data_IF_849494200700
#
_entry.id   IF_849494200700
#
_cell.length_a   1.000
_cell.length_b   1.000
_cell.length_c   1.000
_cell.angle_alpha   90.00
_cell.angle_beta   90.00
_cell.angle_gamma   90.00
#
_symmetry.space_group_name_H-M   'P 1'
#
loop_
_entity.id
_entity.type
_entity.pdbx_description
1 polymer ?
#
# COMPACT_ATOMS: atom_id res chain seq x y z
N UNK A 1 21.59 12.42 81.23
CA UNK A 1 21.48 13.14 80.06
C UNK A 1 20.81 11.91 79.07
N UNK A 2 19.43 12.44 78.73
CA UNK A 2 18.80 11.59 78.05
C UNK A 2 18.71 12.43 76.86
N UNK A 3 18.73 11.97 75.65
CA UNK A 3 18.23 13.34 74.94
C UNK A 3 17.23 12.28 73.71
N UNK A 4 15.96 12.58 73.23
CA UNK A 4 14.69 12.25 73.28
C UNK A 4 14.79 12.28 71.66
N UNK A 5 14.53 11.00 70.50
CA UNK A 5 14.97 11.33 69.24
C UNK A 5 13.31 11.43 69.17
N UNK A 6 12.99 12.52 68.43
CA UNK A 6 11.17 12.35 67.76
C UNK A 6 11.16 12.11 66.34
N UNK A 7 10.72 10.39 66.43
CA UNK A 7 10.46 9.91 65.08
C UNK A 7 9.31 10.87 64.57
N UNK A 8 8.96 11.70 63.16
CA UNK A 8 8.13 12.51 62.76
C UNK A 8 7.90 11.20 61.61
N UNK A 9 6.82 10.63 61.25
CA UNK A 9 6.04 9.71 60.84
C UNK A 9 5.63 10.92 59.35
N UNK A 10 5.77 10.58 58.51
CA UNK A 10 5.48 11.53 57.23
C UNK A 10 4.00 10.25 56.61
N UNK A 11 2.95 10.58 57.05
CA UNK A 11 2.19 9.89 56.51
C UNK A 11 2.20 10.33 55.26
N UNK A 12 2.17 9.83 54.18
CA UNK A 12 2.14 10.16 52.30
C UNK A 12 0.64 9.23 52.54
N UNK A 13 -0.33 10.44 52.01
CA UNK A 13 -1.33 10.25 51.40
C UNK A 13 -1.20 9.72 50.21
N UNK A 14 -1.00 7.72 50.00
CA UNK A 14 -1.50 7.84 48.02
C UNK A 14 -2.76 8.20 47.77
N UNK A 15 -3.09 9.24 46.90
CA UNK A 15 -4.60 9.29 46.12
C UNK A 15 -4.04 7.86 45.60
N UNK A 16 -4.94 7.34 45.45
CA UNK A 16 -4.98 6.28 44.41
C UNK A 16 -5.94 6.85 43.61
N UNK A 17 -5.80 7.40 42.79
CA UNK A 17 -6.90 8.07 41.82
C UNK A 17 -6.90 6.44 41.14
N UNK A 18 -8.29 6.04 41.34
CA UNK A 18 -9.39 5.29 40.76
C UNK A 18 -9.76 6.07 39.81
N UNK A 19 -9.07 4.91 38.30
CA UNK A 19 -9.43 5.01 37.32
C UNK A 19 -10.91 4.78 36.87
N UNK A 20 -11.83 5.31 36.92
CA UNK A 20 -13.27 4.56 37.46
C UNK A 20 -13.57 3.87 35.53
N UNK A 21 -12.87 2.51 35.32
CA UNK A 21 -12.89 1.57 34.68
C UNK A 21 -14.25 1.62 33.65
N UNK A 22 -15.16 1.97 34.23
CA UNK A 22 -16.63 1.63 33.99
C UNK A 22 -16.93 2.93 32.86
N UNK A 23 -16.28 4.47 33.06
CA UNK A 23 -16.74 5.48 31.52
C UNK A 23 -15.45 4.74 30.52
N UNK A 24 -14.27 3.73 30.93
CA UNK A 24 -13.84 3.58 29.30
C UNK A 24 -14.68 3.01 28.10
N UNK A 25 -16.07 1.86 28.88
CA UNK A 25 -16.44 1.37 28.16
C UNK A 25 -17.89 1.70 27.62
N UNK A 26 -18.53 2.87 28.41
CA UNK A 26 -19.22 3.78 28.00
C UNK A 26 -19.69 3.99 26.45
N UNK A 27 -20.59 3.72 25.39
CA UNK A 27 -20.98 4.16 24.08
C UNK A 27 -20.47 5.56 24.45
N UNK A 28 -19.32 6.50 23.49
CA UNK A 28 -20.04 7.69 22.84
C UNK A 28 -21.41 8.02 22.32
N UNK A 29 -21.78 8.98 22.54
CA UNK A 29 -23.18 9.92 22.48
C UNK A 29 -23.58 9.79 21.07
N UNK A 30 -22.33 11.19 20.67
CA UNK A 30 -22.10 11.47 19.42
C UNK A 30 -20.80 12.05 18.82
N UNK A 31 -20.22 10.77 18.25
CA UNK A 31 -18.94 10.88 17.41
C UNK A 31 -19.44 11.68 15.63
N UNK A 32 -18.74 12.75 15.35
CA UNK A 32 -19.17 13.27 13.82
C UNK A 32 -17.92 13.23 12.76
N UNK A 33 -18.38 11.94 11.96
CA UNK A 33 -16.92 12.41 10.62
C UNK A 33 -17.69 13.02 9.48
N UNK A 34 -16.33 14.02 9.20
CA UNK A 34 -16.64 14.89 8.37
C UNK A 34 -15.67 14.84 7.30
N UNK A 35 -16.23 14.19 5.70
CA UNK A 35 -15.56 14.79 4.59
C UNK A 35 -15.18 15.89 4.28
N UNK A 36 -13.68 16.10 3.77
CA UNK A 36 -13.93 17.38 3.30
C UNK A 36 -12.95 16.72 1.91
N UNK A 37 -13.86 17.98 1.47
CA UNK A 37 -13.63 17.69 -0.37
C UNK A 37 -12.30 17.81 -0.86
N UNK A 38 -11.92 17.34 -2.19
CA UNK A 38 -10.96 17.67 -2.97
C UNK A 38 -11.04 19.40 -3.17
N UNK A 39 -9.36 19.43 -3.39
CA UNK A 39 -9.22 21.00 -3.45
C UNK A 39 -9.88 21.48 -5.05
N UNK A 40 -10.36 20.98 -6.25
CA UNK A 40 -10.90 21.01 -7.22
C UNK A 40 -12.32 20.96 -7.31
N UNK A 41 -12.71 20.10 -6.28
CA UNK A 41 -14.59 20.08 -6.09
C UNK A 41 -15.00 21.39 -5.84
N UNK A 42 -15.50 22.10 -6.13
CA UNK A 42 -16.25 23.33 -6.62
C UNK A 42 -17.28 23.62 -5.26
N UNK A 43 -18.10 22.48 -4.72
CA UNK A 43 -18.92 22.67 -3.37
C UNK A 43 -18.87 21.36 -3.13
N UNK A 44 -19.74 20.60 -1.93
CA UNK A 44 -19.80 19.53 -1.30
C UNK A 44 -20.98 18.64 -2.14
N UNK A 45 -21.64 18.88 -3.70
CA UNK A 45 -22.59 18.39 -3.79
C UNK A 45 -22.72 16.92 -4.24
N UNK A 46 -20.90 16.15 -3.97
CA UNK A 46 -21.15 14.93 -4.36
C UNK A 46 -20.73 13.88 -2.90
N UNK A 47 -20.61 14.84 -1.73
CA UNK A 47 -20.68 14.36 -0.50
C UNK A 47 -21.30 13.75 0.24
N UNK A 48 -22.42 13.68 0.03
CA UNK A 48 -23.79 13.51 0.48
C UNK A 48 -24.08 11.92 0.14
N UNK A 49 -24.70 11.30 0.60
CA UNK A 49 -25.15 9.48 1.31
C UNK A 49 -23.78 9.13 0.92
N UNK A 50 -22.91 9.27 0.89
CA UNK A 50 -21.17 7.84 1.13
C UNK A 50 -21.36 7.34 2.37
N UNK A 51 -20.76 6.35 2.03
CA UNK A 51 -20.48 5.71 3.03
C UNK A 51 -18.81 5.33 3.90
N UNK A 52 -19.27 5.91 5.49
CA UNK A 52 -18.04 5.66 5.93
C UNK A 52 -17.96 4.19 6.93
N UNK A 53 -16.96 3.49 6.13
CA UNK A 53 -16.66 2.63 7.75
C UNK A 53 -15.56 2.88 8.94
N UNK A 54 -15.52 2.25 9.94
CA UNK A 54 -15.21 2.39 10.58
C UNK A 54 -14.56 1.15 11.20
N UNK A 55 -13.35 0.95 11.16
CA UNK A 55 -12.44 -0.69 11.69
C UNK A 55 -11.56 -0.52 12.61
N UNK A 56 -12.60 -1.51 13.96
CA UNK A 56 -11.54 -1.58 14.80
C UNK A 56 -11.13 -3.17 15.09
N UNK A 57 -10.27 -3.68 15.40
CA UNK A 57 -9.64 -4.98 15.39
C UNK A 57 -10.99 -6.25 15.06
N UNK A 58 -12.12 -6.13 15.78
CA UNK A 58 -12.72 -7.36 16.12
C UNK A 58 -14.61 -6.34 15.28
N UNK A 59 -14.47 -5.55 15.02
CA UNK A 59 -15.41 -4.47 15.39
C UNK A 59 -15.53 -4.07 13.54
N UNK A 60 -16.67 -3.62 12.84
CA UNK A 60 -16.43 -3.01 11.68
C UNK A 60 -17.99 -2.45 11.78
N UNK A 61 -17.95 -0.76 11.71
CA UNK A 61 -19.37 0.12 11.70
C UNK A 61 -19.34 0.55 10.41
N UNK A 62 -20.69 0.89 10.04
CA UNK A 62 -20.73 2.15 8.85
C UNK A 62 -21.66 3.22 9.19
N UNK A 63 -21.81 4.23 8.30
CA UNK A 63 -22.20 5.01 8.66
C UNK A 63 -22.81 6.00 7.52
N UNK A 64 -23.79 6.65 6.76
CA UNK A 64 -23.75 7.80 5.55
C UNK A 64 -23.73 9.09 6.00
N UNK A 65 -22.96 9.32 5.35
CA UNK A 65 -22.87 10.85 5.27
C UNK A 65 -24.23 11.73 4.79
N UNK A 66 -24.52 12.91 5.30
CA UNK A 66 -25.55 14.00 5.09
C UNK A 66 -25.18 15.07 3.98
N UNK A 67 -26.06 15.70 3.31
CA UNK A 67 -26.09 16.49 2.09
C UNK A 67 -24.36 17.43 2.10
N UNK A 68 -24.11 17.62 3.62
CA UNK A 68 -22.83 18.33 3.92
C UNK A 68 -21.84 17.46 4.14
N UNK A 69 -21.69 16.36 3.49
CA UNK A 69 -20.86 14.93 3.95
C UNK A 69 -19.99 14.65 5.61
N UNK A 70 -21.16 14.85 6.54
CA UNK A 70 -21.52 14.50 7.43
C UNK A 70 -21.77 13.60 8.24
N UNK A 71 -21.12 12.32 8.78
CA UNK A 71 -21.78 11.55 9.46
C UNK A 71 -21.63 11.32 10.71
N UNK A 72 -22.91 11.62 11.29
CA UNK A 72 -23.00 11.08 12.95
C UNK A 72 -22.84 10.11 13.34
N UNK A 73 -22.43 9.36 14.24
CA UNK A 73 -22.39 8.04 14.66
C UNK A 73 -22.47 7.94 16.13
N UNK A 74 -24.10 7.29 16.43
CA UNK A 74 -24.07 6.81 18.43
C UNK A 74 -24.05 5.96 18.39
N UNK A 75 -23.38 5.91 19.91
CA UNK A 75 -23.38 4.67 20.30
C UNK A 75 -21.91 4.08 20.25
N UNK A 76 -20.68 4.96 19.42
CA UNK A 76 -19.47 4.25 19.24
C UNK A 76 -18.43 4.22 20.27
N UNK A 77 -18.15 2.74 20.81
CA UNK A 77 -17.47 2.34 21.79
C UNK A 77 -15.75 2.94 21.18
N UNK A 78 -15.24 3.80 23.01
CA UNK A 78 -13.90 3.93 22.89
C UNK A 78 -13.03 3.19 22.19
N UNK A 79 -12.13 3.45 21.24
CA UNK A 79 -11.71 2.65 20.87
C UNK A 79 -10.33 3.83 19.61
N UNK A 80 -9.72 2.64 19.58
CA UNK A 80 -8.57 3.02 18.17
C UNK A 80 -9.15 2.55 17.08
N UNK A 81 -9.67 3.27 15.97
CA UNK A 81 -10.02 3.05 14.52
C UNK A 81 -9.64 3.28 13.07
N UNK A 82 -9.34 2.72 12.17
CA UNK A 82 -9.45 2.85 10.87
C UNK A 82 -10.36 3.54 10.24
N UNK A 83 -10.25 4.68 9.40
CA UNK A 83 -11.92 4.88 9.12
C UNK A 83 -11.43 5.34 7.41
N UNK A 84 -12.54 4.55 6.98
CA UNK A 84 -12.42 5.04 5.35
C UNK A 84 -13.53 5.66 4.64
N UNK A 85 -13.36 5.97 3.39
CA UNK A 85 -14.66 5.97 2.61
C UNK A 85 -14.10 5.58 0.50
N UNK A 86 -15.03 5.44 0.13
CA UNK A 86 -14.76 5.38 -1.31
C UNK A 86 -15.48 5.17 -1.80
N UNK A 87 -16.31 6.17 -3.18
CA UNK A 87 -17.07 5.78 -4.31
C UNK A 87 -16.19 6.21 -5.84
N UNK A 88 -16.54 5.23 -6.27
CA UNK A 88 -16.43 5.61 -8.14
C UNK A 88 -17.19 6.98 -8.41
N UNK A 89 -16.96 7.97 -9.39
CA UNK A 89 -17.26 8.74 -10.13
C UNK A 89 -16.97 8.83 -11.53
N UNK A 90 -18.16 8.68 -13.00
CA UNK A 90 -17.38 9.16 -14.19
C UNK A 90 -16.74 10.17 -14.70
N UNK A 91 -16.45 10.26 -15.65
CA UNK A 91 -15.15 11.33 -16.06
C UNK A 91 -16.07 12.51 -16.07
N UNK A 92 -17.60 12.66 -16.27
CA UNK A 92 -18.30 13.27 -16.55
C UNK A 92 -18.89 14.17 -15.69
N UNK A 93 -18.81 13.12 -14.28
CA UNK A 93 -19.44 14.12 -12.92
C UNK A 93 -18.28 14.46 -12.64
N UNK A 94 -16.87 14.05 -12.74
CA UNK A 94 -15.74 14.85 -12.51
C UNK A 94 -16.13 16.39 -12.81
N UNK A 95 -15.58 16.38 -14.29
CA UNK A 95 -15.88 17.49 -15.07
C UNK A 95 -16.81 18.16 -14.76
N UNK A 96 -18.06 18.06 -14.01
CA UNK A 96 -19.51 18.71 -13.48
C UNK A 96 -18.82 18.94 -11.86
N UNK A 97 -18.45 18.44 -11.45
CA UNK A 97 -17.86 18.53 -10.00
C UNK A 97 -16.86 19.89 -9.87
N UNK A 98 -15.90 19.79 -10.65
CA UNK A 98 -14.79 20.88 -10.95
C UNK A 98 -15.28 21.85 -11.48
N UNK A 99 -16.14 21.99 -11.98
CA UNK A 99 -16.71 23.65 -12.89
C UNK A 99 -15.52 23.48 -13.88
N UNK A 100 -14.97 22.38 -14.91
CA UNK A 100 -13.85 21.83 -15.77
C UNK A 100 -12.69 22.33 -15.61
N UNK A 101 -12.38 22.71 -14.36
CA UNK A 101 -10.85 22.76 -13.92
C UNK A 101 -10.18 22.05 -13.80
N UNK A 102 -10.54 20.85 -13.92
CA UNK A 102 -9.73 19.39 -13.08
C UNK A 102 -8.87 19.35 -14.78
N UNK A 103 -7.95 19.28 -14.86
CA UNK A 103 -7.24 18.44 -16.09
C UNK A 103 -8.23 17.29 -16.48
N UNK A 104 -8.60 17.22 -17.77
CA UNK A 104 -9.05 16.30 -18.45
C UNK A 104 -8.18 14.98 -17.74
N UNK A 105 -8.54 13.80 -16.79
CA UNK A 105 -8.25 12.83 -16.64
C UNK A 105 -8.69 12.02 -17.67
N UNK A 106 -8.15 10.88 -18.21
CA UNK A 106 -8.68 10.33 -19.27
C UNK A 106 -9.90 10.10 -19.45
N UNK A 107 -10.84 10.35 -20.59
CA UNK A 107 -12.57 10.13 -20.74
C UNK A 107 -12.37 9.07 -20.43
N UNK A 108 -11.67 7.74 -20.85
CA UNK A 108 -11.99 6.56 -20.82
C UNK A 108 -12.08 5.32 -19.45
N UNK A 109 -11.56 6.54 -18.16
CA UNK A 109 -11.37 5.46 -16.94
C UNK A 109 -12.59 6.40 -16.35
N UNK A 110 -13.46 5.59 -15.06
CA UNK A 110 -13.96 6.09 -14.19
C UNK A 110 -12.74 6.78 -13.18
N UNK A 111 -13.36 7.48 -12.29
CA UNK A 111 -12.32 7.97 -11.05
C UNK A 111 -13.15 7.33 -9.75
N UNK A 112 -11.74 7.28 -8.58
CA UNK A 112 -12.25 6.61 -7.21
C UNK A 112 -12.28 8.02 -6.38
N UNK A 113 -13.02 8.55 -5.87
CA UNK A 113 -13.03 9.69 -4.76
C UNK A 113 -12.76 8.90 -3.38
N UNK A 114 -11.56 8.61 -2.25
CA UNK A 114 -11.61 8.05 -1.32
C UNK A 114 -10.74 8.80 -0.51
N UNK A 115 -10.98 8.66 0.71
CA UNK A 115 -10.01 9.21 1.83
C UNK A 115 -10.07 8.04 2.89
N UNK A 116 -8.77 7.99 3.80
CA UNK A 116 -9.16 7.44 4.94
C UNK A 116 -7.73 7.94 6.01
N UNK A 117 -8.05 7.30 7.51
CA UNK A 117 -7.07 7.37 8.63
C UNK A 117 -7.00 6.40 9.20
N UNK A 118 -5.50 5.67 9.45
CA UNK A 118 -5.01 4.71 10.05
C UNK A 118 -5.33 5.25 11.70
N UNK A 119 -5.44 4.72 12.43
CA UNK A 119 -5.39 4.52 14.03
C UNK A 119 -5.75 5.75 14.48
N UNK A 120 -6.89 6.08 13.97
CA UNK A 120 -7.63 7.35 14.80
C UNK A 120 -7.84 6.78 15.89
N UNK A 121 -7.43 7.29 17.25
CA UNK A 121 -8.12 7.33 18.48
C UNK A 121 -9.18 7.95 18.54
N UNK A 122 -10.56 7.08 18.73
CA UNK A 122 -11.54 7.76 19.54
C UNK A 122 -11.84 7.30 20.98
N UNK A 123 -12.01 8.07 21.62
CA UNK A 123 -11.98 7.91 23.52
C UNK A 123 -13.16 8.95 23.82
N UNK A 124 -13.21 9.82 23.28
CA UNK A 124 -14.22 11.48 23.40
C UNK A 124 -14.83 11.57 22.42
N UNK A 125 -16.24 11.99 22.67
CA UNK A 125 -16.64 12.70 21.51
C UNK A 125 -16.02 13.80 20.65
N UNK A 126 -16.06 13.48 19.48
CA UNK A 126 -15.19 14.66 18.75
C UNK A 126 -15.75 14.73 17.30
N UNK A 127 -15.02 15.35 16.48
CA UNK A 127 -15.94 15.66 15.24
C UNK A 127 -13.83 15.29 14.33
N UNK A 128 -13.84 14.18 13.64
CA UNK A 128 -12.93 13.30 12.85
C UNK A 128 -13.06 13.71 11.42
N UNK A 129 -11.89 14.53 10.59
CA UNK A 129 -12.09 14.85 9.52
C UNK A 129 -11.54 14.23 8.37
N UNK A 130 -11.89 13.61 7.21
CA UNK A 130 -10.92 12.47 6.45
C UNK A 130 -11.28 13.86 5.20
N UNK A 131 -9.66 14.16 4.74
CA UNK A 131 -9.61 14.56 3.92
C UNK A 131 -9.76 13.34 2.00
N UNK A 132 -10.41 13.80 1.48
CA UNK A 132 -10.49 13.31 -0.02
C UNK A 132 -9.34 13.72 -0.97
N UNK A 133 -9.07 12.60 -1.53
CA UNK A 133 -8.43 12.77 -2.66
C UNK A 133 -9.23 12.01 -4.14
N UNK A 134 -9.16 12.22 -5.27
CA UNK A 134 -9.44 11.65 -6.48
C UNK A 134 -8.15 10.71 -7.25
N UNK A 135 -8.58 10.13 -7.38
CA UNK A 135 -7.44 9.10 -8.71
C UNK A 135 -8.12 8.20 -9.77
N UNK A 136 -7.64 8.30 -10.72
CA UNK A 136 -8.24 7.68 -11.72
C UNK A 136 -8.12 6.22 -11.86
N UNK A 137 -9.14 5.20 -12.20
CA UNK A 137 -9.08 3.87 -12.27
C UNK A 137 -8.02 3.27 -13.29
N UNK A 138 -7.47 2.57 -12.86
CA UNK A 138 -5.91 1.49 -13.62
C UNK A 138 -6.83 0.39 -14.37
N UNK A 139 -6.18 0.74 -15.76
CA UNK A 139 -6.36 -1.01 -16.34
C UNK A 139 -5.76 -1.95 -15.35
N UNK A 140 -4.30 -1.61 -15.17
CA UNK A 140 -3.61 -2.37 -14.85
C UNK A 140 -2.73 -2.07 -13.28
N UNK A 141 -3.41 -3.11 -12.60
CA UNK A 141 -2.94 -2.78 -10.66
C UNK A 141 -2.16 -3.91 -10.73
N UNK A 142 -1.69 -3.53 -9.24
CA UNK A 142 -0.65 -4.46 -8.30
C UNK A 142 -1.71 -5.46 -7.71
N UNK A 143 -1.45 -7.06 -7.88
CA UNK A 143 -2.76 -7.67 -7.69
C UNK A 143 -1.85 -8.57 -6.77
N UNK A 144 -0.55 -8.97 -6.29
CA UNK A 144 0.17 -9.44 -5.21
C UNK A 144 1.63 -9.44 -5.26
N UNK A 145 2.14 -8.95 -3.99
CA UNK A 145 3.01 -8.80 -3.71
C UNK A 145 4.00 -10.13 -2.67
N UNK A 146 4.63 -10.94 -3.14
CA UNK A 146 5.44 -11.91 -2.19
C UNK A 146 6.89 -11.52 -1.77
N UNK A 147 6.64 -10.67 -0.73
CA UNK A 147 8.29 -10.63 -0.16
C UNK A 147 8.26 -11.28 0.96
N UNK A 148 7.79 -11.77 1.34
CA UNK A 148 7.89 -12.59 3.35
C UNK A 148 9.08 -13.90 2.52
N UNK A 149 8.40 -14.33 1.80
CA UNK A 149 9.55 -15.56 1.35
C UNK A 149 9.33 -16.36 2.71
N UNK A 150 9.75 -17.90 2.31
CA UNK A 150 9.57 -18.77 3.87
C UNK A 150 11.48 -19.17 4.06
N UNK A 151 11.35 -20.26 4.65
CA UNK A 151 12.40 -21.09 5.43
C UNK A 151 12.45 -22.93 4.76
N UNK A 152 13.18 -23.12 4.50
CA UNK A 152 13.58 -24.00 4.24
C UNK A 152 13.26 -25.28 5.54
N UNK A 153 13.25 -26.41 5.03
CA UNK A 153 12.97 -27.79 5.95
C UNK A 153 13.72 -28.19 6.76
N UNK A 154 15.04 -27.05 6.77
CA UNK A 154 16.34 -27.08 7.77
C UNK A 154 16.01 -25.91 8.57
N UNK A 155 14.93 -24.90 8.45
CA UNK A 155 14.39 -23.60 9.31
C UNK A 155 16.00 -22.60 8.63
N UNK A 156 16.64 -22.97 7.45
CA UNK A 156 17.14 -22.27 6.68
C UNK A 156 16.60 -20.76 5.55
N UNK A 157 16.83 -19.77 5.94
CA UNK A 157 15.84 -18.34 4.84
C UNK A 157 16.20 -18.89 3.55
N UNK A 158 15.18 -19.27 2.77
CA UNK A 158 14.95 -19.03 1.55
C UNK A 158 14.35 -17.79 1.15
N UNK A 159 15.26 -17.14 0.29
CA UNK A 159 14.83 -15.61 -0.43
C UNK A 159 14.58 -15.90 -2.04
N UNK A 160 15.12 -17.08 -2.84
CA UNK A 160 14.73 -16.79 -4.36
C UNK A 160 13.76 -17.14 -4.86
N UNK A 161 11.97 -16.92 -4.00
CA UNK A 161 10.52 -17.21 -4.45
C UNK A 161 10.21 -16.30 -4.46
N UNK A 162 10.73 -14.27 -3.87
CA UNK A 162 9.72 -13.25 -4.22
C UNK A 162 9.10 -13.01 -5.58
N UNK A 163 8.38 -12.64 -5.62
CA UNK A 163 7.31 -12.28 -6.67
C UNK A 163 6.47 -11.17 -6.69
N UNK A 164 6.33 -10.76 -8.01
CA UNK A 164 4.90 -9.14 -7.85
C UNK A 164 4.10 -10.40 -9.06
N UNK A 165 3.29 -9.63 -9.06
CA UNK A 165 1.67 -10.18 -9.96
C UNK A 165 0.57 -8.67 -10.18
N UNK A 166 1.27 -8.55 -11.83
CA UNK A 166 -0.17 -7.60 -11.92
C UNK A 166 -1.36 -7.96 -12.73
N UNK A 167 -2.41 -7.48 -12.58
CA UNK A 167 -3.86 -7.71 -12.80
C UNK A 167 -4.10 -6.58 -13.86
N UNK A 168 -4.90 -7.05 -15.64
CA UNK A 168 -6.17 -6.74 -16.05
C UNK A 168 -7.26 -6.31 -15.36
N UNK A 169 -7.98 -5.65 -15.10
CA UNK A 169 -8.98 -4.70 -14.99
C UNK A 169 -9.69 -4.41 -15.45
N UNK A 170 -9.73 -3.86 -17.01
CA UNK A 170 -10.42 -3.60 -17.95
C UNK A 170 -11.04 -4.72 -18.72
N UNK A 171 -11.89 -4.48 -20.02
CA UNK A 171 -12.23 -5.00 -20.86
C UNK A 171 -11.66 -5.28 -22.22
N UNK A 172 -10.49 -4.92 -22.01
CA UNK A 172 -9.56 -4.83 -23.27
C UNK A 172 -8.08 -5.40 -23.30
N UNK A 173 -7.49 -5.81 -24.15
CA UNK A 173 -6.42 -6.19 -24.07
C UNK A 173 -5.36 -5.14 -24.38
N UNK A 174 -4.27 -5.39 -23.03
CA UNK A 174 -3.36 -4.34 -22.97
C UNK A 174 -2.16 -4.85 -23.17
N UNK A 175 -1.47 -3.31 -23.79
CA UNK A 175 -0.14 -3.65 -24.45
C UNK A 175 1.09 -3.26 -23.04
N UNK A 176 1.52 -3.78 -22.31
CA UNK A 176 2.17 -3.57 -21.22
C UNK A 176 3.41 -3.65 -21.61
N UNK A 177 4.15 -3.68 -22.44
CA UNK A 177 5.46 -3.31 -23.52
C UNK A 177 5.58 -1.82 -23.02
N UNK A 178 6.85 -1.89 -22.34
CA UNK A 178 7.78 -0.41 -22.03
C UNK A 178 7.13 0.24 -20.29
N UNK A 179 6.30 -1.14 -19.58
CA UNK A 179 5.79 -0.41 -18.49
C UNK A 179 6.50 -0.35 -17.54
N UNK A 180 7.25 0.42 -16.64
CA UNK A 180 8.24 0.62 -15.38
C UNK A 180 7.26 -0.41 -14.15
N UNK A 181 8.16 -0.44 -13.43
CA UNK A 181 8.14 -1.21 -12.01
C UNK A 181 8.95 -0.57 -11.42
N UNK A 182 8.75 -0.17 -10.19
CA UNK A 182 9.67 0.99 -9.36
C UNK A 182 9.42 0.63 -7.92
N UNK A 183 11.04 -0.19 -7.08
CA UNK A 183 10.33 -0.38 -5.50
C UNK A 183 10.89 0.88 -4.96
N UNK A 184 9.89 1.24 -4.29
CA UNK A 184 10.36 2.50 -3.01
C UNK A 184 11.31 2.50 -2.40
N UNK A 185 12.25 3.36 -1.94
CA UNK A 185 13.19 3.29 -1.62
C UNK A 185 13.11 2.57 0.16
N UNK A 186 13.78 1.75 0.22
CA UNK A 186 13.79 1.29 1.64
C UNK A 186 15.50 0.24 2.05
N UNK A 187 16.14 0.85 2.94
CA UNK A 187 16.73 0.01 3.35
C UNK A 187 17.15 0.39 4.87
N UNK A 188 16.51 -1.05 5.38
CA UNK A 188 16.47 -1.38 6.63
C UNK A 188 15.71 -0.37 7.32
N UNK A 189 15.14 0.78 8.43
CA UNK A 189 14.70 1.76 9.52
C UNK A 189 14.99 3.18 9.18
N UNK A 190 15.80 3.16 8.12
CA UNK A 190 16.19 4.87 7.80
C UNK A 190 15.77 5.17 6.46
N UNK A 191 14.15 5.19 6.22
CA UNK A 191 13.66 5.81 5.09
C UNK A 191 13.35 7.00 5.12
N UNK A 192 13.09 7.61 3.95
CA UNK A 192 12.10 9.00 4.07
C UNK A 192 11.10 9.10 4.81
N UNK A 193 10.27 10.10 5.20
CA UNK A 193 8.83 10.46 5.47
C UNK A 193 8.34 11.23 4.46
N UNK A 194 6.94 11.27 4.59
CA UNK A 194 6.35 11.76 3.72
C UNK A 194 6.50 13.34 3.93
N UNK A 195 6.88 13.85 5.42
CA UNK A 195 7.14 15.06 6.10
C UNK A 195 8.65 15.57 5.17
N UNK A 196 9.57 14.20 4.85
CA UNK A 196 10.63 15.27 4.57
C UNK A 196 10.40 15.25 2.91
N UNK A 197 9.80 14.72 2.35
CA UNK A 197 9.56 14.15 0.79
C UNK A 197 8.75 15.54 0.57
N UNK A 198 7.59 15.91 1.76
CA UNK A 198 7.10 17.82 1.88
C UNK A 198 7.64 18.49 1.73
N UNK A 199 8.69 18.55 2.56
CA UNK A 199 10.12 19.94 3.23
C UNK A 199 10.63 19.74 1.61
N UNK A 200 11.51 18.84 1.24
CA UNK A 200 12.22 18.95 0.52
C UNK A 200 11.44 18.75 -1.19
N UNK A 201 10.77 18.10 -1.61
CA UNK A 201 10.09 17.99 -3.27
C UNK A 201 8.88 18.87 -3.10
N UNK A 202 8.00 19.15 -1.99
CA UNK A 202 6.71 19.90 -2.22
C UNK A 202 5.65 18.93 -2.71
N UNK A 203 5.29 17.03 -2.34
CA UNK A 203 5.46 16.23 -2.38
C UNK A 203 4.97 15.46 -4.28
N UNK A 204 6.11 16.15 -4.93
CA UNK A 204 5.95 16.41 -6.48
C UNK A 204 6.99 14.78 -6.56
N UNK A 205 7.28 13.98 -5.80
CA UNK A 205 8.11 12.68 -6.28
C UNK A 205 8.34 11.36 -5.10
N UNK A 206 8.71 10.62 -5.67
CA UNK A 206 8.48 9.15 -4.97
C UNK A 206 9.40 9.02 -5.15
N UNK A 207 10.42 8.88 -4.08
CA UNK A 207 12.29 7.91 -4.03
C UNK A 207 12.10 6.47 -4.54
N UNK A 208 12.56 6.28 -5.71
CA UNK A 208 12.89 4.61 -6.34
C UNK A 208 14.49 4.13 -6.06
N UNK A 209 14.78 2.93 -5.33
CA UNK A 209 15.46 1.93 -5.03
C UNK A 209 16.32 1.28 -6.28
N UNK A 210 15.15 0.84 -7.07
CA UNK A 210 15.11 0.03 -8.27
C UNK A 210 14.13 0.27 -9.03
N UNK A 211 14.48 0.31 -10.25
CA UNK A 211 13.66 0.63 -11.75
C UNK A 211 13.41 -0.86 -12.64
N UNK A 212 12.67 -1.61 -12.59
CA UNK A 212 12.31 -2.71 -13.71
C UNK A 212 11.62 -2.05 -14.99
N UNK A 213 12.21 -2.32 -16.44
CA UNK A 213 10.95 -2.40 -17.41
C UNK A 213 10.42 -3.49 -17.87
N UNK A 214 9.41 -3.59 -18.65
CA UNK A 214 9.05 -4.48 -19.54
C UNK A 214 9.14 -4.43 -20.70
N UNK A 215 10.16 -5.30 -21.60
CA UNK A 215 11.48 -4.64 -22.71
C UNK A 215 10.14 -4.30 -23.66
N UNK A 216 10.90 -2.88 -24.41
CA UNK A 216 9.73 -2.36 -25.30
C UNK A 216 9.29 -3.31 -26.30
N UNK A 217 10.55 -3.93 -27.19
CA UNK A 217 10.23 -4.92 -28.37
C UNK A 217 9.64 -5.95 -28.37
N UNK A 218 9.19 -6.16 -26.95
CA UNK A 218 8.19 -7.24 -26.89
C UNK A 218 7.06 -7.28 -27.16
N UNK A 219 5.70 -7.74 -27.80
CA UNK A 219 4.62 -7.42 -27.59
C UNK A 219 4.38 -8.08 -26.14
N UNK A 220 3.44 -7.61 -25.25
CA UNK A 220 3.47 -7.67 -24.02
C UNK A 220 1.67 -7.50 -24.00
N UNK A 221 0.81 -8.69 -24.39
CA UNK A 221 -0.24 -8.26 -24.24
C UNK A 221 -0.83 -8.80 -22.36
N UNK A 222 -1.86 -8.23 -21.77
CA UNK A 222 -2.33 -8.80 -21.29
C UNK A 222 -4.02 -8.67 -21.22
N UNK A 223 -4.80 -10.13 -21.82
CA UNK A 223 -5.75 -10.01 -21.84
C UNK A 223 -6.89 -9.85 -20.77
N UNK A 224 -8.22 -9.51 -20.65
CA UNK A 224 -9.14 -9.05 -20.17
C UNK A 224 -9.39 -9.83 -18.82
N UNK A 225 -9.25 -9.63 -17.64
CA UNK A 225 -9.06 -10.23 -16.30
C UNK A 225 -7.53 -10.99 -16.40
N UNK A 226 -6.84 -11.20 -16.83
CA UNK A 226 -5.00 -11.87 -17.43
C UNK A 226 -4.57 -11.35 -15.78
N UNK A 227 -3.24 -11.79 -15.73
CA UNK A 227 -2.02 -11.49 -15.08
C UNK A 227 -1.09 -11.68 -15.68
N UNK A 228 -0.34 -10.81 -15.09
CA UNK A 228 1.26 -10.85 -15.48
C UNK A 228 2.03 -11.52 -14.35
N UNK A 229 3.11 -12.23 -14.32
CA UNK A 229 3.69 -12.98 -13.30
C UNK A 229 5.04 -12.67 -13.45
N UNK A 230 5.93 -12.00 -12.45
CA UNK A 230 7.24 -11.44 -12.27
C UNK A 230 7.66 -11.81 -11.15
N UNK A 231 9.28 -12.64 -11.14
CA UNK A 231 9.78 -13.18 -10.42
C UNK A 231 11.30 -13.16 -10.51
N UNK A 232 11.53 -13.61 -9.26
CA UNK A 232 12.88 -13.94 -9.34
C UNK A 232 13.91 -14.56 -9.90
N UNK A 233 13.00 -15.89 -9.49
CA UNK A 233 13.61 -16.57 -10.19
C UNK A 233 12.60 -17.94 -10.73
N UNK A 234 12.05 -18.40 -11.92
CA UNK A 234 11.16 -18.88 -12.81
C UNK A 234 11.02 -20.27 -12.57
N UNK A 235 11.88 -20.97 -11.60
CA UNK A 235 11.95 -22.56 -11.01
C UNK A 235 10.53 -22.75 -10.12
N UNK A 236 10.20 -24.15 -10.46
CA UNK A 236 9.86 -24.80 -9.19
C UNK A 236 10.11 -24.80 -7.60
N UNK A 237 9.88 -23.59 -6.71
CA UNK A 237 10.55 -23.50 -5.72
C UNK A 237 9.96 -24.56 -4.68
N UNK A 238 9.09 -25.35 -4.79
CA UNK A 238 8.67 -26.34 -3.70
C UNK A 238 10.10 -27.58 -4.16
N UNK A 239 10.66 -27.53 -4.81
CA UNK A 239 11.74 -28.77 -5.14
C UNK A 239 12.85 -28.01 -4.25
N UNK A 240 12.75 -27.40 -3.60
CA UNK A 240 13.91 -26.66 -2.98
C UNK A 240 14.54 -27.03 -1.33
N UNK A 241 13.45 -28.17 -1.28
CA UNK A 241 13.09 -28.07 0.39
C UNK A 241 12.39 -27.22 0.84
N UNK A 242 11.81 -25.77 0.18
CA UNK A 242 10.88 -24.80 0.67
C UNK A 242 9.48 -24.98 0.88
N UNK A 243 8.76 -26.64 1.52
CA UNK A 243 7.57 -26.47 1.25
C UNK A 243 6.60 -25.29 1.21
N UNK A 244 6.47 -23.90 1.60
CA UNK A 244 5.88 -22.88 1.59
C UNK A 244 5.98 -22.09 0.37
N UNK A 245 7.14 -22.28 -0.60
CA UNK A 245 7.17 -21.76 -1.81
C UNK A 245 6.70 -21.92 -2.57
N UNK A 246 6.38 -21.65 -3.93
CA UNK A 246 5.88 -21.47 -4.98
C UNK A 246 6.59 -22.27 -6.58
N UNK A 247 5.44 -23.10 -7.27
CA UNK A 247 5.67 -23.47 -8.42
C UNK A 247 5.93 -22.02 -9.15
N UNK A 248 7.12 -21.56 -10.03
CA UNK A 248 7.09 -20.20 -10.32
C UNK A 248 7.92 -20.26 -12.01
N UNK A 249 7.58 -21.82 -12.18
CA UNK A 249 7.79 -22.18 -13.65
C UNK A 249 6.78 -21.44 -14.63
N UNK A 250 5.58 -21.01 -14.00
CA UNK A 250 4.49 -20.14 -15.31
C UNK A 250 4.76 -19.20 -15.48
N UNK A 251 6.21 -17.76 -15.04
CA UNK A 251 6.38 -16.75 -14.77
C UNK A 251 6.57 -16.08 -16.23
N UNK A 252 5.98 -15.06 -16.51
CA UNK A 252 6.11 -13.97 -17.67
C UNK A 252 7.53 -13.71 -17.65
N UNK A 253 7.94 -13.03 -16.87
CA UNK A 253 9.40 -12.17 -16.59
C UNK A 253 10.08 -12.93 -15.75
N UNK A 254 11.73 -12.73 -15.61
CA UNK A 254 12.25 -12.51 -14.43
C UNK A 254 12.75 -11.36 -14.36
N UNK A 255 12.49 -10.48 -13.00
CA UNK A 255 13.38 -9.58 -12.61
C UNK A 255 14.80 -9.67 -12.15
N UNK A 256 15.53 -9.71 -12.85
CA UNK A 256 17.03 -9.80 -12.65
C UNK A 256 17.53 -9.20 -13.80
N UNK A 257 18.90 -8.95 -13.91
CA UNK A 257 19.80 -8.88 -14.97
C UNK A 257 20.57 -10.26 -14.74
N UNK A 258 20.46 -11.23 -15.52
CA UNK A 258 20.88 -12.02 -15.60
C UNK A 258 22.15 -12.27 -16.25
N UNK A 259 22.93 -11.04 -16.37
CA UNK A 259 24.66 -11.46 -16.88
C UNK A 259 25.54 -11.35 -15.01
N UNK A 260 24.64 -10.72 -14.27
CA UNK A 260 25.54 -10.89 -13.05
C UNK A 260 24.69 -11.52 -11.58
N UNK A 261 23.46 -11.32 -12.24
CA UNK A 261 22.76 -12.40 -10.83
C UNK A 261 22.95 -13.92 -10.67
N UNK A 262 23.25 -14.53 -9.21
CA UNK A 262 23.60 -15.74 -8.64
C UNK A 262 22.51 -16.81 -8.82
N UNK A 263 21.33 -16.19 -8.95
CA UNK A 263 19.96 -17.11 -9.05
C UNK A 263 19.79 -17.74 -9.91
N UNK A 264 19.20 -19.48 -9.97
CA UNK A 264 18.68 -19.87 -10.77
C UNK A 264 18.15 -19.10 -12.41
N UNK A 265 18.12 -19.35 -13.07
CA UNK A 265 17.94 -19.06 -14.44
C UNK A 265 17.44 -19.64 -15.04
N UNK A 266 15.70 -19.30 -15.71
CA UNK A 266 15.30 -20.48 -16.40
C UNK A 266 14.98 -19.76 -17.93
N UNK A 267 16.32 -20.11 -19.01
CA UNK A 267 16.23 -19.70 -19.93
C UNK A 267 15.25 -19.26 -20.94
N UNK A 268 13.83 -20.36 -20.94
CA UNK A 268 12.39 -19.83 -20.75
C UNK A 268 11.80 -18.95 -20.95
N UNK A 269 11.99 -18.19 -19.99
CA UNK A 269 11.72 -17.03 -19.39
C UNK A 269 12.50 -15.80 -19.37
N UNK A 270 12.00 -14.76 -20.27
CA UNK A 270 12.61 -13.26 -20.67
C UNK A 270 12.86 -12.80 -19.09
N UNK A 271 13.88 -11.87 -19.29
CA UNK A 271 14.03 -11.03 -17.96
C UNK A 271 13.62 -9.62 -18.14
N UNK A 272 12.88 -8.82 -17.65
CA UNK A 272 13.02 -7.21 -17.31
C UNK A 272 14.30 -6.70 -17.38
N UNK A 273 14.28 -5.73 -18.62
CA UNK A 273 15.48 -4.94 -18.42
C UNK A 273 15.55 -3.70 -16.33
N UNK A 274 16.93 -4.09 -16.24
CA UNK A 274 17.16 -3.87 -14.95
C UNK A 274 17.77 -2.04 -15.41
N UNK A 275 16.78 -1.28 -15.07
CA UNK A 275 17.34 0.15 -15.76
C UNK A 275 17.97 0.82 -14.87
N UNK A 276 17.55 0.64 -13.24
CA UNK A 276 18.16 1.48 -12.29
C UNK A 276 18.29 0.32 -11.01
N UNK A 277 19.90 0.12 -10.09
CA UNK A 277 19.81 -0.43 -8.89
C UNK A 277 20.76 0.62 -8.40
N UNK A 278 19.67 0.75 -6.89
CA UNK A 278 20.73 1.54 -5.70
C UNK A 278 22.36 0.86 -5.61
N UNK A 279 22.41 -0.02 -5.69
CA UNK A 279 23.70 -0.98 -5.35
C UNK A 279 23.82 -2.06 -6.91
N UNK A 280 25.24 -1.98 -7.55
CA UNK A 280 25.69 -2.52 -8.78
C UNK A 280 25.50 -4.05 -8.31
N UNK A 281 25.72 -4.89 -6.96
CA UNK A 281 26.16 -6.04 -7.15
C UNK A 281 24.47 -6.55 -6.66
N UNK A 282 23.45 -5.59 -6.36
CA UNK A 282 21.93 -6.16 -6.16
C UNK A 282 21.34 -6.09 -7.88
N UNK A 283 21.19 -7.42 -8.15
CA UNK A 283 20.67 -7.37 -9.55
C UNK A 283 19.27 -8.30 -10.00
N UNK A 284 18.65 -8.37 -8.98
CA UNK A 284 17.16 -8.78 -8.85
C UNK A 284 16.56 -7.99 -8.20
N UNK A 285 15.39 -8.21 -8.28
CA UNK A 285 14.11 -7.58 -7.69
C UNK A 285 14.22 -7.76 -6.20
N UNK A 286 14.76 -6.37 -4.99
CA UNK A 286 15.26 -7.09 -3.73
C UNK A 286 13.69 -6.14 -3.02
N UNK A 287 13.18 -6.82 -2.63
CA UNK A 287 11.49 -6.52 -1.81
C UNK A 287 12.05 -7.07 0.05
N UNK A 288 12.27 -5.86 0.65
CA UNK A 288 12.23 -6.45 1.73
C UNK A 288 11.41 -7.07 2.59
N UNK A 289 11.70 -8.54 3.31
CA UNK A 289 11.39 -9.44 3.35
C UNK A 289 10.06 -9.41 4.87
N UNK A 290 10.30 -7.95 5.97
CA UNK A 290 9.67 -7.85 6.84
C UNK A 290 8.49 -6.94 6.09
N UNK A 291 8.64 -6.03 5.15
CA UNK A 291 7.88 -5.23 4.87
C UNK A 291 8.89 -4.11 4.51
N UNK A 292 8.19 -2.80 4.60
CA UNK A 292 8.71 -1.62 3.55
C UNK A 292 9.25 -1.78 2.09
N UNK A 293 8.29 -2.26 1.49
CA UNK A 293 8.92 -3.04 0.07
C UNK A 293 7.29 -2.09 -0.66
N UNK A 294 7.03 -0.77 -0.77
CA UNK A 294 6.48 0.02 -1.68
C UNK A 294 7.11 -0.63 -3.31
N UNK A 295 6.17 -0.54 -3.80
CA UNK A 295 5.76 -0.80 -5.67
C UNK A 295 4.94 0.00 -6.04
N UNK A 296 5.20 0.77 -7.14
CA UNK A 296 4.80 1.50 -8.06
C UNK A 296 4.97 1.02 -9.62
N UNK A 297 3.39 1.29 -10.10
CA UNK A 297 3.84 0.90 -11.75
C UNK A 297 3.61 2.70 -12.06
N UNK A 298 5.04 2.20 -13.41
CA UNK A 298 4.46 4.41 -13.97
C UNK A 298 4.77 3.41 -15.19
N UNK A 299 4.30 4.68 -16.16
CA UNK A 299 4.62 5.18 -17.97
C UNK A 299 5.26 6.70 -17.55
N UNK A 300 6.55 6.58 -18.63
CA UNK A 300 6.74 7.44 -19.53
C UNK A 300 7.56 7.40 -20.61
N UNK A 301 7.56 8.41 -21.37
CA UNK A 301 8.46 8.57 -22.41
C UNK A 301 9.73 9.07 -22.52
N UNK A 302 10.25 9.51 -21.27
CA UNK A 302 11.05 10.26 -20.51
C UNK A 302 12.54 9.25 -20.41
N UNK A 303 13.53 9.44 -21.06
CA UNK A 303 14.59 8.52 -20.03
C UNK A 303 15.26 8.75 -18.91
N UNK A 304 14.30 7.92 -18.01
CA UNK A 304 14.25 7.54 -16.98
C UNK A 304 15.76 7.57 -16.21
N UNK A 305 17.23 6.72 -16.92
CA UNK A 305 18.28 7.09 -16.67
C UNK A 305 19.05 8.21 -16.56
N UNK A 306 18.43 9.50 -17.17
CA UNK A 306 18.53 10.67 -16.76
C UNK A 306 18.02 11.08 -15.89
N UNK A 307 16.72 10.83 -15.19
CA UNK A 307 16.71 11.70 -13.94
C UNK A 307 17.45 11.87 -12.44
N UNK A 308 17.09 12.70 -12.08
CA UNK A 308 17.62 13.77 -10.69
C UNK A 308 17.62 12.28 -9.77
N UNK A 309 18.59 11.96 -9.04
CA UNK A 309 19.06 11.45 -7.83
C UNK A 309 19.25 12.30 -7.01
N UNK A 310 18.25 11.56 -5.34
CA UNK A 310 19.08 12.16 -4.34
C UNK A 310 19.97 11.18 -3.28
N UNK A 311 20.75 11.68 -2.41
CA UNK A 311 21.28 10.49 -1.74
C UNK A 311 19.96 10.02 0.07
N UNK A 312 20.59 8.73 0.31
CA UNK A 312 19.87 7.53 0.83
C UNK A 312 19.14 8.43 2.31
N UNK A 313 20.19 9.41 2.59
CA UNK A 313 19.53 9.85 3.76
C UNK A 313 19.09 11.76 3.75
N UNK A 314 17.92 12.34 4.27
CA UNK A 314 17.44 13.76 3.74
C UNK A 314 18.44 14.19 4.72
N UNK A 315 18.90 15.38 3.98
CA UNK A 315 19.68 16.89 4.60
C UNK A 315 21.32 16.09 5.15
N UNK A 316 21.74 14.73 4.71
CA UNK A 316 22.46 14.79 5.83
C UNK A 316 24.03 14.15 5.01
N UNK A 317 23.48 13.23 4.09
CA UNK A 317 24.62 12.53 2.87
C UNK A 317 24.76 13.59 1.78
N UNK A 318 26.06 13.14 1.30
CA UNK A 318 26.78 13.80 0.44
C UNK A 318 27.13 12.88 -0.71
N UNK A 319 27.10 11.91 -0.54
CA UNK A 319 27.97 10.57 -0.73
C UNK A 319 27.28 9.50 -0.43
N UNK A 320 27.49 7.91 -1.34
CA UNK A 320 26.95 6.96 -1.19
C UNK A 320 25.79 6.69 -1.82
N UNK A 321 24.96 5.63 -1.00
CA UNK A 321 23.55 5.01 -1.48
C UNK A 321 22.89 6.67 -2.52
N UNK A 322 22.13 6.39 -3.46
CA UNK A 322 21.22 6.99 -3.95
C UNK A 322 19.97 6.55 -4.21
N UNK A 323 18.91 7.63 -4.21
CA UNK A 323 17.68 6.90 -4.78
C UNK A 323 17.33 7.91 -6.17
N UNK A 324 16.36 7.47 -7.22
CA UNK A 324 15.80 8.04 -8.49
C UNK A 324 14.64 8.91 -7.70
N UNK A 325 14.17 10.11 -8.30
CA UNK A 325 13.30 10.78 -8.21
C UNK A 325 12.29 10.08 -9.04
N UNK A 326 11.34 9.85 -8.59
CA UNK A 326 10.08 9.54 -9.99
C UNK A 326 9.41 10.69 -9.64
N UNK A 327 8.94 11.46 -10.86
CA UNK A 327 7.77 12.17 -10.87
C UNK A 327 6.29 12.23 -10.53
N UNK A 328 5.84 11.83 -10.07
CA UNK A 328 4.15 11.17 -9.17
C UNK A 328 3.45 11.19 -10.51
N UNK A 329 3.30 12.39 -11.12
CA UNK A 329 3.00 12.32 -12.24
C UNK A 329 2.59 11.28 -13.48
N UNK A 330 3.73 10.33 -13.39
CA UNK A 330 3.96 9.34 -13.83
C UNK A 330 3.60 7.65 -13.19
N UNK A 331 3.03 7.86 -12.09
CA UNK A 331 2.52 6.61 -11.24
C UNK A 331 1.11 6.49 -11.95
N UNK A 332 0.81 4.95 -12.06
CA UNK A 332 -0.04 4.17 -12.63
C UNK A 332 -1.06 4.02 -11.36
N UNK A 333 -0.49 2.55 -10.57
CA UNK A 333 -0.65 2.05 -9.38
C UNK A 333 0.46 2.00 -8.39
N UNK A 334 0.21 2.10 -7.19
CA UNK A 334 1.53 2.07 -6.43
C UNK A 334 0.54 1.27 -5.19
N UNK A 335 1.57 0.25 -4.09
CA UNK A 335 1.23 -0.33 -2.84
C UNK A 335 2.08 -0.22 -2.28
N UNK A 336 1.55 0.04 -0.50
CA UNK A 336 2.62 0.64 0.18
C UNK A 336 2.95 -0.19 1.27
N UNK A 337 3.88 -1.42 1.04
CA UNK A 337 3.84 -2.27 2.42
C UNK A 337 4.61 -1.67 3.77
N UNK A 338 4.15 -2.05 4.70
CA UNK A 338 4.77 -1.16 5.65
C UNK A 338 5.30 -2.88 6.87
N UNK A 339 6.43 -2.99 8.09
CA UNK A 339 6.66 -3.55 9.14
C UNK A 339 5.29 -3.59 9.68
N UNK A 340 5.12 -4.97 10.11
CA UNK A 340 4.08 -4.92 11.50
C UNK A 340 4.94 -5.12 12.71
N UNK A 341 3.74 -4.99 13.35
CA UNK A 341 4.40 -4.75 15.18
C UNK A 341 3.24 -5.61 16.09
N UNK A 342 3.63 -6.34 16.74
CA UNK A 342 2.66 -7.03 17.69
C UNK A 342 1.57 -6.40 18.33
N UNK A 343 2.36 -5.41 19.18
CA UNK A 343 1.22 -4.30 20.26
C UNK A 343 0.68 -3.59 19.39
N UNK A 344 0.94 -2.64 17.86
CA UNK A 344 0.82 -1.44 17.87
C UNK A 344 0.34 -2.19 16.07
N UNK A 345 0.53 -2.98 15.10
CA UNK A 345 0.71 -3.05 13.96
C UNK A 345 1.32 -2.03 13.00
N UNK A 346 1.26 -1.92 11.59
CA UNK A 346 2.53 -1.21 11.23
C UNK A 346 2.93 0.50 11.54
N UNK A 347 3.78 0.58 11.23
CA UNK A 347 4.44 1.91 11.58
C UNK A 347 4.19 2.64 10.38
N UNK A 348 2.96 3.57 10.33
CA UNK A 348 2.67 4.27 9.31
C UNK A 348 3.03 5.62 9.05
N UNK A 349 4.31 6.16 10.37
CA UNK A 349 4.78 7.01 10.16
C UNK A 349 6.41 6.63 9.02
N UNK A 350 6.44 5.86 8.68
CA UNK A 350 7.26 5.28 7.84
C UNK A 350 7.01 5.05 6.16
N UNK A 351 5.48 5.64 5.67
CA UNK A 351 4.68 5.56 4.62
C UNK A 351 5.68 6.41 3.54
N UNK A 352 5.94 6.19 2.37
CA UNK A 352 6.67 6.91 1.55
C UNK A 352 5.59 7.15 0.05
N UNK A 353 4.42 6.40 -0.13
CA UNK A 353 3.70 6.89 -0.87
C UNK A 353 3.07 7.75 -0.41
N UNK A 354 2.51 8.74 -1.42
CA UNK A 354 0.97 10.18 -0.79
C UNK A 354 -0.23 9.54 -0.84
N UNK A 355 -1.03 10.07 0.04
CA UNK A 355 -2.89 9.76 0.11
C UNK A 355 -3.02 9.25 -1.11
N UNK A 356 -2.89 9.60 -2.09
CA UNK A 356 -3.47 9.93 -3.55
C UNK A 356 -2.87 8.69 -3.94
N UNK A 357 -1.99 8.29 -3.97
CA UNK A 357 -1.27 6.99 -4.63
C UNK A 357 -1.80 5.86 -3.60
N UNK A 358 -1.66 5.59 -2.43
CA UNK A 358 -2.12 4.97 -1.33
C UNK A 358 -2.14 5.33 -0.28
N UNK A 359 -3.78 5.45 0.28
CA UNK A 359 -3.73 6.28 1.34
C UNK A 359 -3.64 5.57 2.95
N UNK A 360 -3.50 4.30 2.25
CA UNK A 360 -2.85 3.46 3.60
C UNK A 360 -1.80 2.86 3.89
N UNK A 361 -1.58 1.21 3.97
CA UNK A 361 -0.63 0.44 3.74
C UNK A 361 -1.38 -1.03 4.26
N UNK A 362 -0.28 -2.18 3.15
CA UNK A 362 -0.70 -3.52 3.61
C UNK A 362 0.32 -3.61 3.96
N UNK A 363 0.60 -5.15 4.79
CA UNK A 363 1.71 -5.85 5.57
C UNK A 363 1.15 -7.27 5.95
N UNK A 364 1.91 -7.89 6.19
CA UNK A 364 1.85 -9.24 6.29
C UNK A 364 0.94 -9.39 8.25
N UNK A 365 0.69 -10.76 7.97
CA UNK A 365 0.42 -10.76 9.89
C UNK A 365 1.23 -10.49 10.66
N UNK A 366 2.42 -11.69 10.08
CA UNK A 366 3.71 -11.73 10.99
C UNK A 366 4.64 -9.92 11.47
N UNK A 367 5.17 -10.43 12.54
CA UNK A 367 6.42 -9.18 12.67
C UNK A 367 7.48 -9.66 12.13
N UNK A 368 7.97 -10.57 11.26
CA UNK A 368 9.06 -10.83 10.88
C UNK A 368 8.63 -11.48 9.34
N UNK A 369 9.69 -11.21 8.84
CA UNK A 369 9.91 -12.02 7.33
C UNK A 369 9.70 -13.50 7.65
N UNK A 370 10.05 -14.57 6.35
CA UNK A 370 10.21 -15.71 5.66
C UNK A 370 9.04 -16.85 6.34
N UNK A 371 7.45 -16.09 6.59
CA UNK A 371 6.89 -16.90 7.00
C UNK A 371 5.65 -17.35 5.71
N UNK A 372 6.19 -17.06 4.45
CA UNK A 372 5.29 -17.55 3.31
C UNK A 372 4.06 -17.04 3.33
N UNK A 373 3.83 -15.70 3.77
CA UNK A 373 2.59 -15.45 3.47
C UNK A 373 2.83 -14.24 2.20
N UNK A 374 1.97 -14.03 1.65
CA UNK A 374 1.74 -13.67 0.43
C UNK A 374 0.16 -12.00 0.27
N UNK A 375 1.05 -11.01 0.45
CA UNK A 375 -0.33 -10.01 0.37
C UNK A 375 -1.40 -10.33 -0.95
N UNK A 376 -2.50 -9.76 -1.34
CA UNK A 376 -2.83 -10.20 -2.30
C UNK A 376 -4.22 -9.46 -2.15
N UNK A 377 -4.56 -8.48 -3.49
CA UNK A 377 -5.74 -7.76 -3.70
C UNK A 377 -6.93 -8.89 -3.92
N UNK A 378 -7.63 -7.87 -2.92
CA UNK A 378 -9.61 -8.89 -3.09
C UNK A 378 -10.31 -8.73 -4.42
N UNK A 379 -11.04 -9.95 -4.08
CA UNK A 379 -11.81 -9.89 -5.53
C UNK A 379 -12.67 -9.04 -5.09
N UNK A 380 -13.37 -8.19 -5.70
CA UNK A 380 -14.21 -7.50 -5.80
C UNK A 380 -15.81 -7.74 -6.14
N UNK A 381 -16.72 -7.58 -5.50
CA UNK A 381 -17.96 -8.07 -5.37
C UNK A 381 -18.36 -7.87 -6.72
N UNK A 382 -18.20 -6.84 -7.58
CA UNK A 382 -18.60 -6.36 -9.25
C UNK A 382 -17.98 -7.27 -10.06
N UNK A 383 -18.25 -7.03 -11.15
CA UNK A 383 -17.52 -7.95 -12.54
C UNK A 383 -17.85 -6.55 -13.38
N UNK A 384 -16.67 -6.63 -14.04
CA UNK A 384 -16.68 -5.38 -15.38
C UNK A 384 -18.00 -5.43 -16.55
N UNK A 385 -18.04 -4.73 -17.35
CA UNK A 385 -18.95 -4.31 -18.54
C UNK A 385 -19.01 -5.99 -19.29
N UNK A 386 -17.36 -6.44 -19.16
CA UNK A 386 -17.22 -7.75 -20.01
C UNK A 386 -17.59 -9.07 -19.32
N UNK A 387 -18.04 -8.72 -17.94
CA UNK A 387 -18.22 -9.68 -17.28
C UNK A 387 -16.78 -11.00 -16.17
N UNK A 388 -16.00 -9.97 -16.72
CA UNK A 388 -14.67 -10.51 -15.99
C UNK A 388 -14.24 -9.91 -14.35
N UNK A 389 -13.68 -10.76 -13.32
CA UNK A 389 -13.50 -10.77 -12.27
C UNK A 389 -12.66 -9.05 -12.33
N UNK A 390 -13.58 -8.35 -11.34
CA UNK A 390 -12.46 -7.78 -10.77
C UNK A 390 -11.57 -7.50 -9.82
N UNK A 391 -10.59 -6.63 -8.95
CA UNK A 391 -10.39 -6.69 -7.82
C UNK A 391 -10.92 -4.90 -7.03
N UNK A 392 -10.69 -5.22 -5.88
CA UNK A 392 -10.65 -3.74 -4.97
C UNK A 392 -9.37 -3.24 -5.49
N UNK A 393 -9.47 -2.28 -5.91
CA UNK A 393 -9.13 -0.45 -5.94
C UNK A 393 -9.51 0.35 -4.97
N UNK A 394 -9.62 0.87 -4.14
CA UNK A 394 -9.58 2.17 -3.79
C UNK A 394 -8.41 2.82 -3.74
N UNK A 395 -7.27 2.53 -4.11
CA UNK A 395 -5.94 3.83 -3.45
C UNK A 395 -6.18 3.12 -2.15
N UNK A 396 -6.15 2.34 -1.64
CA UNK A 396 -6.00 2.13 -0.24
C UNK A 396 -5.93 0.48 0.25
N UNK A 397 -4.35 0.28 0.18
CA UNK A 397 -4.02 -0.80 0.45
C UNK A 397 -4.56 -1.32 1.30
N UNK A 398 -4.64 -1.17 2.63
CA UNK A 398 -5.15 -1.52 3.98
C UNK A 398 -6.85 -2.13 3.54
N UNK A 399 -7.37 -1.36 2.78
CA UNK A 399 -9.27 -2.32 2.42
C UNK A 399 -8.66 -3.30 1.59
N UNK A 400 -8.03 -2.56 0.54
CA UNK A 400 -7.99 -3.17 -1.46
C UNK A 400 -7.57 -5.00 -0.73
N UNK A 401 -6.34 -4.94 0.20
CA UNK A 401 -5.91 -6.83 0.85
C UNK A 401 -6.12 -7.25 1.53
N UNK A 402 -5.78 -8.29 1.12
CA UNK A 402 -5.63 -9.48 2.29
C UNK A 402 -4.43 -10.05 2.43
N UNK A 403 -3.96 -10.89 3.74
CA UNK A 403 -3.00 -11.66 3.69
C UNK A 403 -3.40 -13.32 3.87
N UNK A 404 -2.42 -13.99 2.98
CA UNK A 404 -2.55 -15.74 2.77
C UNK A 404 -1.20 -16.57 2.81
N UNK A 405 -1.26 -17.19 3.48
CA UNK A 405 -0.37 -18.49 3.71
C UNK A 405 -0.49 -19.53 1.92
N UNK A 406 -1.67 -19.29 1.38
CA UNK A 406 -2.33 -20.87 0.67
C UNK A 406 -1.96 -20.67 -0.37
N UNK A 407 -2.25 -18.89 -0.80
CA UNK A 407 -2.82 -18.45 -2.20
C UNK A 407 -1.82 -18.68 -3.55
N UNK A 408 -2.08 -18.87 -4.29
CA UNK A 408 -0.80 -19.29 -5.30
C UNK A 408 -1.16 -17.99 -6.24
N UNK A 409 0.33 -17.93 -6.87
CA UNK A 409 0.19 -17.01 -8.51
C UNK A 409 -0.86 -17.37 -9.19
N UNK A 410 -1.42 -16.04 -9.89
CA UNK A 410 -2.68 -16.48 -10.61
C UNK A 410 -3.99 -16.94 -9.49
N UNK A 411 -3.74 -17.16 -8.39
CA UNK A 411 -5.17 -17.64 -7.70
C UNK A 411 -5.59 -16.37 -7.27
N UNK A 412 -7.08 -16.40 -7.17
CA UNK A 412 -8.11 -15.09 -6.13
C UNK A 412 -9.04 -15.60 -5.62
N UNK A 413 -9.17 -15.39 -4.64
CA UNK A 413 -10.83 -15.30 -3.57
C UNK A 413 -11.95 -15.55 -4.42
N UNK A 414 -12.67 -16.54 -4.36
CA UNK A 414 -14.02 -16.91 -4.89
C UNK A 414 -15.06 -15.60 -3.83
N UNK A 415 -15.67 -14.64 -4.55
CA UNK A 415 -16.72 -13.79 -4.23
C UNK A 415 -17.84 -15.20 -3.63
N UNK A 416 -18.39 -15.40 -2.35
CA UNK A 416 -19.32 -16.47 -1.82
C UNK A 416 -20.87 -15.13 -2.43
N UNK A 417 -21.24 -16.20 -3.39
CA UNK A 417 -22.48 -15.12 -3.75
C UNK A 417 -23.82 -15.41 -2.75
#
# INVERSE_FOLDING_TARGET
MRKTIYCLLSLTAMLSACVDYEDATKPLQQTTVRLVKPELFTDNSNLGNRTITLKADNKTLTAQTDANGVASISELTPDVYTISTAWSITSSEYSSITGGKGQALSSAHDLTVSGSLAKQEIFAEQTVDIQLSVSEDQDIVISKIYYATSKDENNKIYRAGQYLELFNQSDNSVDVAGLYIGLVEAEGIQAYTLENLHEQYADSVVLLKQIFRIPKDTICKMAPGGTLLIVNSAIDHTKNNAPMEHDLTGADFEAKDTSKNPLTNNPEVPALDLIYSYYSTISNMNLLTNGLCGVVLFQTDEDVTSWEKTYKYPNTATSGTQWVLLPKRYILDGVECLSNRADTGPDISKKRLYPEIDASCTHIVATTGYTGEVVYRKTSDKKSAGGHKLLVDTNNSANDFNVSKTISPREYDEVEE
#
